data_IF_525803151024
#
_entry.id   IF_525803151024
#
_cell.length_a   1.000
_cell.length_b   1.000
_cell.length_c   1.000
_cell.angle_alpha   90.00
_cell.angle_beta   90.00
_cell.angle_gamma   90.00
#
_symmetry.space_group_name_H-M   'P 1'
#
loop_
_entity.id
_entity.type
_entity.pdbx_description
1 polymer ?
#
# COMPACT_ATOMS: atom_id res chain seq x y z
N UNK A 1 -72.89 12.43 -17.07
CA UNK A 1 -71.33 12.70 -16.60
C UNK A 1 -70.84 11.93 -15.48
N UNK A 2 -69.73 11.74 -16.40
CA UNK A 2 -69.02 10.71 -15.74
C UNK A 2 -67.36 11.29 -14.56
N UNK A 3 -67.89 11.04 -13.30
CA UNK A 3 -66.49 11.70 -12.60
C UNK A 3 -65.83 10.69 -12.36
N UNK A 4 -64.72 10.74 -13.54
CA UNK A 4 -63.96 9.73 -12.60
C UNK A 4 -62.69 10.42 -11.59
N UNK A 5 -62.69 9.78 -10.55
CA UNK A 5 -61.64 10.46 -9.80
C UNK A 5 -60.30 9.04 -9.74
N UNK A 6 -59.56 9.91 -11.22
CA UNK A 6 -58.17 9.04 -11.16
C UNK A 6 -57.37 8.99 -9.62
N UNK A 7 -57.51 7.79 -8.70
CA UNK A 7 -56.93 7.32 -7.66
C UNK A 7 -55.52 7.46 -7.79
N UNK A 8 -54.56 8.46 -8.26
CA UNK A 8 -53.01 8.42 -8.24
C UNK A 8 -52.67 7.99 -7.06
N UNK A 9 -52.54 6.18 -7.22
CA UNK A 9 -50.96 5.75 -6.27
C UNK A 9 -49.72 5.98 -6.32
N UNK A 10 -49.34 7.26 -5.77
CA UNK A 10 -48.02 7.50 -5.67
C UNK A 10 -47.24 5.74 -5.38
N UNK A 11 -46.69 5.06 -5.70
CA UNK A 11 -45.74 3.77 -5.06
C UNK A 11 -44.44 4.50 -5.30
N UNK A 12 -44.30 4.96 -3.93
CA UNK A 12 -43.50 5.68 -3.33
C UNK A 12 -41.79 4.23 -3.27
N UNK A 13 -41.18 4.14 -4.16
CA UNK A 13 -40.30 2.74 -4.09
C UNK A 13 -39.22 3.57 -3.28
N UNK A 14 -38.98 3.36 -2.12
CA UNK A 14 -37.92 3.26 -1.14
C UNK A 14 -37.02 2.28 -1.70
N UNK A 15 -35.95 3.18 -2.80
CA UNK A 15 -35.10 2.14 -2.39
C UNK A 15 -34.17 2.34 -1.47
N UNK A 16 -34.19 1.52 -0.95
CA UNK A 16 -33.09 1.34 0.63
C UNK A 16 -31.94 0.68 -0.44
N UNK A 17 -31.00 1.56 -0.63
CA UNK A 17 -29.44 1.41 -1.30
C UNK A 17 -29.11 0.77 0.57
N UNK A 18 -28.91 -0.75 0.12
CA UNK A 18 -28.56 -1.23 1.35
C UNK A 18 -26.97 -1.32 1.02
N UNK A 19 -26.15 -0.15 1.17
CA UNK A 19 -24.45 0.56 0.44
C UNK A 19 -23.83 -0.88 1.90
N UNK A 20 -23.35 -2.03 0.89
CA UNK A 20 -22.46 -2.95 0.90
C UNK A 20 -20.96 -1.79 1.25
N UNK A 21 -20.56 -0.91 2.27
CA UNK A 21 -19.65 -0.60 1.80
C UNK A 21 -18.29 -0.50 2.26
N UNK A 22 -18.43 -1.87 3.49
CA UNK A 22 -17.51 -2.41 3.99
C UNK A 22 -16.00 -3.15 3.22
N UNK A 23 -16.92 -3.33 2.11
CA UNK A 23 -15.84 -4.43 1.36
C UNK A 23 -15.21 -3.71 1.02
N UNK A 24 -15.73 -2.43 -0.41
CA UNK A 24 -14.67 -1.45 -0.86
C UNK A 24 -14.04 -1.13 -0.13
N UNK A 25 -14.32 -0.36 0.86
CA UNK A 25 -13.86 0.15 1.93
C UNK A 25 -12.50 -0.04 2.05
N UNK A 26 -12.52 -1.63 2.47
CA UNK A 26 -11.44 -2.49 2.53
C UNK A 26 -10.32 -2.64 1.52
N UNK A 27 -10.84 -3.21 0.62
CA UNK A 27 -10.00 -2.92 -0.81
C UNK A 27 -9.42 -1.58 -1.26
N UNK A 28 -9.77 -0.64 -1.06
CA UNK A 28 -9.81 0.86 -1.29
C UNK A 28 -8.41 1.44 -0.04
N UNK A 29 -8.68 0.52 0.95
CA UNK A 29 -7.51 0.51 2.23
C UNK A 29 -6.16 -0.06 1.45
N UNK A 30 -6.55 -1.57 1.51
CA UNK A 30 -5.40 -2.45 1.27
C UNK A 30 -4.58 -1.82 0.04
N UNK A 31 -5.46 -1.43 -1.40
CA UNK A 31 -4.64 -0.65 -2.52
C UNK A 31 -3.36 0.55 -2.06
N UNK A 32 -4.08 1.04 -1.16
CA UNK A 32 -3.60 2.30 -0.52
C UNK A 32 -2.05 2.08 -0.07
N UNK A 33 -2.23 1.22 0.77
CA UNK A 33 -0.81 0.54 2.05
C UNK A 33 -0.52 -0.44 1.08
N UNK A 34 -0.75 -0.83 0.37
CA UNK A 34 0.15 -1.63 -0.79
C UNK A 34 0.80 -1.42 -1.93
N UNK A 35 0.29 -0.21 -2.51
CA UNK A 35 0.74 0.96 -3.59
C UNK A 35 1.93 1.96 -2.84
N UNK A 36 1.81 2.41 -1.86
CA UNK A 36 2.74 3.41 -0.57
C UNK A 36 3.96 2.01 -0.55
N UNK A 37 4.09 0.78 0.02
CA UNK A 37 5.01 -0.02 0.54
C UNK A 37 5.44 0.42 -1.11
N UNK A 38 5.00 -0.11 -2.33
CA UNK A 38 5.70 -0.40 -3.72
C UNK A 38 6.14 0.85 -3.85
N UNK A 39 5.74 2.22 -3.39
CA UNK A 39 5.97 3.46 -3.71
C UNK A 39 7.46 3.56 -3.19
N UNK A 40 7.55 3.07 -1.74
CA UNK A 40 8.84 3.00 -0.52
C UNK A 40 10.19 2.30 -1.36
N UNK A 41 9.85 1.04 -2.20
CA UNK A 41 10.75 -0.06 -2.62
C UNK A 41 10.75 1.15 -3.79
N UNK A 42 10.39 1.13 -4.30
CA UNK A 42 10.33 1.76 -6.12
C UNK A 42 11.55 2.95 -5.68
N UNK A 43 11.68 3.60 -4.48
CA UNK A 43 12.58 4.50 -4.09
C UNK A 43 13.99 4.02 -3.85
N UNK A 44 13.95 2.73 -2.94
CA UNK A 44 15.06 1.49 -3.04
C UNK A 44 15.82 1.18 -4.32
N UNK A 45 15.02 0.84 -4.91
CA UNK A 45 15.56 0.26 -6.50
C UNK A 45 16.23 1.24 -7.45
N UNK A 46 15.93 2.68 -7.07
CA UNK A 46 15.96 3.90 -7.69
C UNK A 46 17.37 4.62 -7.35
N UNK A 47 17.90 4.22 -6.41
CA UNK A 47 18.90 4.67 -5.52
C UNK A 47 18.83 5.69 -4.61
N UNK A 48 17.10 6.14 -4.35
CA UNK A 48 16.66 7.20 -3.28
C UNK A 48 16.68 6.31 -1.79
N UNK A 49 17.69 6.41 -1.63
CA UNK A 49 18.24 5.53 -0.12
C UNK A 49 16.98 7.02 1.09
N UNK A 50 17.43 7.88 1.22
CA UNK A 50 16.72 8.76 1.77
C UNK A 50 15.25 9.02 1.79
N UNK A 51 14.58 8.64 0.93
CA UNK A 51 13.04 8.74 0.49
C UNK A 51 12.62 7.43 0.77
N UNK A 52 13.38 6.58 0.74
CA UNK A 52 13.01 4.93 1.41
C UNK A 52 13.71 4.92 2.83
N UNK A 53 14.21 5.32 3.18
CA UNK A 53 14.44 5.42 4.74
C UNK A 53 12.93 6.29 5.58
N UNK A 54 12.73 7.43 4.90
CA UNK A 54 11.73 8.52 5.01
C UNK A 54 10.15 7.83 4.85
N UNK A 55 10.19 6.90 4.53
CA UNK A 55 8.85 6.19 4.32
C UNK A 55 9.25 5.29 5.55
N UNK A 56 9.93 4.77 6.72
CA UNK A 56 9.75 4.07 7.82
C UNK A 56 9.10 4.99 8.89
N UNK A 57 8.48 4.17 9.80
CA UNK A 57 7.10 4.87 10.70
C UNK A 57 8.38 5.43 11.59
N UNK A 58 7.65 7.01 11.73
CA UNK A 58 8.52 7.88 12.73
C UNK A 58 9.30 7.97 12.59
N UNK A 59 9.80 7.98 11.26
CA UNK A 59 11.45 8.81 10.59
C UNK A 59 11.71 9.54 11.13
N UNK A 60 10.71 10.80 11.34
CA UNK A 60 11.69 11.99 11.76
C UNK A 60 12.01 11.94 13.28
N UNK A 61 11.59 10.86 13.98
CA UNK A 61 12.10 10.49 15.24
C UNK A 61 13.60 10.01 15.13
N UNK A 62 13.79 9.54 14.27
CA UNK A 62 15.25 8.64 14.71
C UNK A 62 16.22 9.43 14.13
N UNK A 63 17.11 9.57 14.85
CA UNK A 63 18.24 10.25 14.54
C UNK A 63 19.09 10.32 13.78
N UNK A 64 19.80 11.87 13.31
CA UNK A 64 20.35 11.80 11.44
C UNK A 64 21.66 10.87 11.60
N UNK A 65 22.36 10.58 13.05
CA UNK A 65 23.68 9.54 12.28
C UNK A 65 23.45 8.30 12.33
N UNK A 66 21.88 7.35 12.78
CA UNK A 66 20.57 6.25 12.48
C UNK A 66 20.77 6.63 11.46
N UNK A 67 19.70 6.85 10.78
CA UNK A 67 19.30 7.45 9.36
C UNK A 67 19.89 7.05 8.77
N UNK A 68 21.03 8.11 8.29
CA UNK A 68 22.13 8.32 7.62
C UNK A 68 23.13 6.40 7.44
N UNK A 69 23.31 5.83 8.73
CA UNK A 69 23.50 4.12 8.82
C UNK A 69 22.31 3.47 8.15
N UNK A 70 20.97 3.88 7.87
CA UNK A 70 19.97 2.65 7.40
C UNK A 70 20.09 3.44 6.15
N UNK A 71 20.63 4.39 5.42
CA UNK A 71 20.62 4.50 4.00
C UNK A 71 22.33 4.07 3.41
N UNK A 72 22.99 3.87 4.33
CA UNK A 72 24.09 2.98 3.73
C UNK A 72 23.91 1.81 4.08
N UNK A 73 22.72 0.85 4.77
CA UNK A 73 22.27 -0.13 4.68
C UNK A 73 21.78 -0.58 3.66
N UNK A 74 20.39 0.06 2.77
CA UNK A 74 19.60 0.45 2.30
C UNK A 74 20.69 -0.01 0.73
N UNK A 75 21.70 0.83 0.41
CA UNK A 75 22.97 1.05 -0.44
C UNK A 75 23.68 -0.19 -0.60
N UNK A 76 24.09 -1.13 0.79
CA UNK A 76 24.79 -2.32 0.23
C UNK A 76 23.63 -3.08 0.24
N UNK A 77 22.32 -3.34 0.44
CA UNK A 77 21.64 -4.21 0.57
C UNK A 77 21.20 -4.31 -0.97
N UNK A 78 21.22 -2.94 -2.00
CA UNK A 78 21.18 -3.17 -3.48
C UNK A 78 22.20 -3.46 -3.89
N UNK A 79 23.86 -3.09 -3.15
CA UNK A 79 24.84 -3.43 -4.33
C UNK A 79 24.66 -5.23 -4.05
N UNK A 80 24.50 -6.01 -2.66
CA UNK A 80 24.44 -6.87 -2.53
C UNK A 80 23.43 -7.59 -3.83
N UNK A 81 22.23 -7.22 -4.57
CA UNK A 81 21.40 -8.19 -4.93
C UNK A 81 21.81 -7.54 -6.21
N UNK A 82 22.67 -6.56 -6.32
CA UNK A 82 23.75 -6.46 -8.05
C UNK A 82 24.26 -7.96 -8.38
N UNK A 83 25.57 -7.99 -7.40
CA UNK A 83 26.48 -9.07 -7.15
C UNK A 83 25.69 -10.41 -7.39
N UNK A 84 24.85 -10.45 -6.54
CA UNK A 84 23.60 -11.97 -7.04
C UNK A 84 23.07 -12.35 -7.89
N UNK A 85 22.11 -11.27 -8.55
CA UNK A 85 21.27 -11.67 -9.56
C UNK A 85 21.42 -10.44 -10.43
N UNK A 86 22.37 -9.96 -10.49
CA UNK A 86 22.71 -9.09 -11.70
C UNK A 86 21.98 -7.54 -11.38
N UNK A 87 20.63 -7.27 -10.78
CA UNK A 87 20.43 -6.62 -9.92
C UNK A 87 19.00 -6.61 -10.19
N UNK A 88 17.84 -5.60 -9.71
CA UNK A 88 16.64 -6.25 -10.06
C UNK A 88 16.03 -5.24 -10.77
N UNK A 89 15.33 -5.78 -11.44
CA UNK A 89 14.34 -5.15 -12.98
C UNK A 89 12.83 -4.65 -12.76
N UNK A 90 11.87 -5.23 -11.46
CA UNK A 90 10.74 -4.65 -11.23
C UNK A 90 10.84 -5.20 -9.98
N UNK A 91 9.90 -3.94 -9.08
CA UNK A 91 9.12 -4.89 -8.14
C UNK A 91 7.36 -4.11 -8.21
N UNK A 92 6.42 -5.10 -7.58
CA UNK A 92 5.26 -4.92 -8.37
C UNK A 92 4.48 -5.45 -6.61
N UNK A 93 3.45 -4.85 -6.54
CA UNK A 93 2.16 -5.23 -5.64
C UNK A 93 1.94 -6.33 -6.53
N UNK A 94 1.89 -7.68 -5.10
CA UNK A 94 0.96 -8.39 -5.65
C UNK A 94 -0.49 -8.49 -4.78
N UNK A 95 -0.29 -8.75 -3.66
CA UNK A 95 -1.51 -8.25 -2.76
C UNK A 95 -1.28 -7.88 -1.50
N UNK A 96 -2.01 -6.96 -0.59
CA UNK A 96 -2.14 -6.12 0.46
C UNK A 96 -3.31 -6.92 1.39
N UNK A 97 -3.39 -7.21 2.79
CA UNK A 97 -3.81 -7.50 3.65
C UNK A 97 -3.75 -6.30 4.70
N UNK A 98 -4.82 -5.71 5.25
CA UNK A 98 -5.48 -4.48 6.07
C UNK A 98 -6.05 -5.38 7.30
N UNK A 99 -5.21 -4.95 8.23
CA UNK A 99 -6.44 -5.27 9.56
C UNK A 99 -6.57 -3.76 10.25
N UNK A 100 -7.75 -2.93 10.05
CA UNK A 100 -8.50 -1.43 9.79
C UNK A 100 -8.53 -1.54 11.27
N UNK A 101 -8.84 -2.37 12.51
CA UNK A 101 -9.05 -2.51 13.86
C UNK A 101 -7.45 -2.18 14.57
N UNK A 102 -6.47 -2.61 14.14
CA UNK A 102 -5.13 -2.34 14.11
C UNK A 102 -4.17 -1.28 13.51
N UNK A 103 -4.87 -0.54 12.66
CA UNK A 103 -4.44 0.26 11.62
C UNK A 103 -2.92 0.20 11.32
N UNK A 104 -2.98 -1.42 10.64
CA UNK A 104 -1.59 -2.22 9.71
C UNK A 104 -2.31 -2.72 8.64
N UNK A 105 -1.06 -2.95 7.76
CA UNK A 105 -1.47 -4.13 6.71
C UNK A 105 0.01 -4.77 6.37
N UNK A 106 -0.11 -5.98 5.61
CA UNK A 106 0.92 -6.53 5.11
C UNK A 106 0.95 -6.52 3.43
N UNK A 107 2.02 -6.13 2.93
CA UNK A 107 1.99 -5.22 1.47
C UNK A 107 2.70 -6.50 1.16
N UNK A 108 2.51 -7.21 0.27
CA UNK A 108 2.99 -8.67 -0.51
C UNK A 108 3.64 -7.81 -1.72
N UNK A 109 5.56 -7.68 -1.64
CA UNK A 109 5.49 -7.59 -2.83
C UNK A 109 6.19 -8.47 -4.36
N UNK A 110 6.19 -8.10 -4.94
CA UNK A 110 6.81 -9.35 -6.14
C UNK A 110 8.13 -8.66 -6.41
N UNK A 111 9.70 -8.92 -6.30
CA UNK A 111 10.77 -8.49 -6.89
C UNK A 111 10.99 -9.62 -8.18
N UNK A 112 11.30 -9.03 -9.05
CA UNK A 112 11.89 -9.75 -10.22
C UNK A 112 13.67 -9.42 -10.00
N UNK A 113 14.38 -9.98 -10.36
CA UNK A 113 15.66 -9.86 -11.04
C UNK A 113 16.06 -10.15 -12.19
N UNK A 114 16.93 -9.29 -12.77
CA UNK A 114 17.86 -9.43 -13.95
C UNK A 114 18.40 -10.93 -14.60
N UNK A 115 18.45 -11.94 -13.10
CA UNK A 115 18.90 -13.10 -13.85
C UNK A 115 17.19 -14.00 -13.77
N UNK A 116 16.13 -13.60 -14.14
CA UNK A 116 14.86 -14.37 -14.05
C UNK A 116 14.38 -14.78 -12.98
N UNK A 117 15.48 -14.92 -12.01
CA UNK A 117 14.95 -15.36 -10.40
C UNK A 117 13.91 -14.44 -10.05
N UNK A 118 12.95 -14.40 -9.47
CA UNK A 118 12.31 -13.61 -8.17
C UNK A 118 11.75 -13.78 -7.33
N UNK A 119 11.22 -13.41 -6.18
CA UNK A 119 10.88 -13.34 -4.30
C UNK A 119 9.85 -12.40 -4.66
N UNK A 120 9.15 -13.23 -3.43
CA UNK A 120 8.08 -12.32 -2.68
C UNK A 120 8.80 -11.63 -1.48
N UNK A 121 8.49 -10.36 -0.94
CA UNK A 121 8.99 -9.70 0.17
C UNK A 121 7.29 -9.63 0.91
N UNK A 122 7.61 -9.54 2.23
CA UNK A 122 5.96 -8.96 2.96
C UNK A 122 7.01 -7.73 3.48
N UNK A 123 5.70 -6.56 3.16
CA UNK A 123 6.51 -5.07 3.84
C UNK A 123 4.97 -4.69 5.14
N UNK A 124 5.58 -5.22 6.46
CA UNK A 124 4.51 -4.76 7.52
C UNK A 124 4.45 -3.37 7.27
N UNK A 125 3.25 -2.83 7.29
CA UNK A 125 2.76 -1.47 7.11
C UNK A 125 1.77 -1.07 8.42
N UNK A 126 1.98 0.18 8.79
CA UNK A 126 1.36 1.09 9.51
C UNK A 126 0.68 2.24 9.04
N UNK A 127 -0.66 2.90 9.69
CA UNK A 127 -1.61 3.82 9.37
C UNK A 127 -0.91 4.97 11.01
N UNK A 128 -0.54 5.93 10.31
CA UNK A 128 -0.91 6.92 11.12
C UNK A 128 -1.69 8.38 10.58
N UNK A 129 -2.30 8.98 10.88
CA UNK A 129 -2.99 10.04 10.38
C UNK A 129 -3.31 9.91 9.53
N UNK A 130 -3.50 9.17 8.69
CA UNK A 130 -3.79 8.69 6.89
C UNK A 130 -3.21 8.44 6.14
N UNK A 131 -1.76 8.22 6.87
CA UNK A 131 -0.67 7.80 5.73
C UNK A 131 -0.10 6.55 6.30
N UNK A 132 0.44 5.83 5.29
CA UNK A 132 1.29 4.66 5.72
C UNK A 132 2.53 4.21 5.64
N UNK A 133 3.01 3.61 6.57
CA UNK A 133 4.42 3.83 6.92
C UNK A 133 4.63 2.41 6.70
N UNK A 134 5.91 2.12 6.51
CA UNK A 134 6.69 0.76 6.72
C UNK A 134 7.05 0.68 8.68
N UNK A 135 6.94 -0.54 8.50
CA UNK A 135 7.13 -0.90 10.02
C UNK A 135 8.59 -0.96 10.98
#
# INVERSE_FOLDING_TARGET
MMNHKTLTIILAAVLSLACCTGSNDIEAIQERAGKTAEAYYTHLINGNYADFVAGMDRADSIPADYREQMEANAAMFMKQQNDDHKGISSITLSKCKADTANHTAEAFLVIEYKDKVSEVVCVPMVERAGNWYMK
#
